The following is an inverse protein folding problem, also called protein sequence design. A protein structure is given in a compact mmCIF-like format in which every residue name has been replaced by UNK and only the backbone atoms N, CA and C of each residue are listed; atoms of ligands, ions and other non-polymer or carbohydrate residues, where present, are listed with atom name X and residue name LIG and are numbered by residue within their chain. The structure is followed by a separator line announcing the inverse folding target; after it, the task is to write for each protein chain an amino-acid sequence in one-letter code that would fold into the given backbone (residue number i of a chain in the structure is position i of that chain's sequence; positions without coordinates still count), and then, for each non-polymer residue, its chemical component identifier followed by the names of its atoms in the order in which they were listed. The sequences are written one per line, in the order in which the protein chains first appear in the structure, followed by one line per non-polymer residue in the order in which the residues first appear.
data_IF_526776207845
#
_entry.id   IF_526776207845
#
_cell.length_a   1.000
_cell.length_b   1.000
_cell.length_c   1.000
_cell.angle_alpha   90.00
_cell.angle_beta   90.00
_cell.angle_gamma   90.00
#
_symmetry.space_group_name_H-M   'P 1'
#
loop_
_entity.id
_entity.type
_entity.pdbx_description
1 polymer ?
#
# COMPACT_ATOMS: atom_id res chain seq x y z
N UNK A 1 4.81 6.50 20.49
CA UNK A 1 5.77 7.17 21.41
C UNK A 1 4.85 7.80 22.55
N UNK A 2 5.11 8.01 23.89
CA UNK A 2 3.62 8.79 24.58
C UNK A 2 4.31 9.60 24.40
N UNK A 3 3.17 11.09 24.79
CA UNK A 3 4.09 12.26 24.47
C UNK A 3 4.79 12.71 26.01
N UNK A 4 5.14 11.90 26.85
CA UNK A 4 6.05 12.23 27.91
C UNK A 4 7.38 11.69 27.45
N UNK A 5 7.63 10.43 26.62
CA UNK A 5 8.70 10.10 25.79
C UNK A 5 9.06 10.89 24.93
N UNK A 6 8.57 11.82 24.40
CA UNK A 6 9.09 13.19 23.19
C UNK A 6 9.77 14.20 23.61
N UNK A 7 8.70 14.45 24.85
CA UNK A 7 9.26 15.48 25.53
C UNK A 7 10.17 15.12 26.17
N UNK A 8 10.61 13.92 27.14
CA UNK A 8 12.23 13.30 27.44
C UNK A 8 13.20 13.71 26.37
N UNK A 9 12.85 13.28 25.05
CA UNK A 9 13.78 13.53 24.06
C UNK A 9 13.78 14.81 23.43
N UNK A 10 13.10 15.56 23.53
CA UNK A 10 13.68 17.11 23.28
C UNK A 10 14.14 17.82 24.29
N UNK A 11 13.94 17.42 25.71
CA UNK A 11 15.19 17.61 26.62
C UNK A 11 16.38 17.41 26.38
N UNK A 12 16.33 16.41 26.34
CA UNK A 12 17.89 15.36 25.94
C UNK A 12 18.72 15.77 24.89
N UNK A 13 17.93 16.58 23.72
CA UNK A 13 18.71 17.17 22.71
C UNK A 13 18.52 18.41 23.16
N UNK A 14 18.16 19.27 23.61
CA UNK A 14 18.65 20.60 24.28
C UNK A 14 19.37 20.86 25.02
N UNK A 15 19.73 19.62 25.55
CA UNK A 15 21.36 20.07 25.94
C UNK A 15 22.96 20.04 25.52
N UNK A 16 22.31 19.41 24.07
CA UNK A 16 23.72 19.49 23.02
C UNK A 16 23.78 21.20 22.59
N UNK A 17 25.07 21.89 22.68
CA UNK A 17 25.16 22.95 21.98
C UNK A 17 25.76 22.79 20.85
N UNK A 18 25.00 24.13 20.23
CA UNK A 18 25.47 24.36 19.16
C UNK A 18 27.12 23.99 18.52
N UNK A 19 27.72 23.54 17.89
CA UNK A 19 28.67 23.56 17.59
C UNK A 19 29.25 25.43 16.70
N UNK A 20 30.83 25.71 16.82
CA UNK A 20 30.77 26.74 16.13
C UNK A 20 30.85 26.62 14.51
N UNK A 21 31.45 27.37 13.48
CA UNK A 21 31.67 26.74 12.08
C UNK A 21 32.74 26.24 12.05
N UNK A 22 34.16 26.87 12.73
CA UNK A 22 35.69 26.12 12.61
C UNK A 22 35.42 24.59 13.14
N UNK A 23 34.29 24.32 14.22
CA UNK A 23 34.55 22.87 14.79
C UNK A 23 33.29 22.00 13.63
N UNK A 24 32.46 22.49 13.12
CA UNK A 24 31.68 21.64 12.56
C UNK A 24 32.34 21.45 11.47
N UNK A 25 33.50 22.01 10.69
CA UNK A 25 34.09 21.80 9.58
C UNK A 25 35.32 21.01 10.07
N UNK A 26 36.10 20.72 10.77
CA UNK A 26 36.90 19.57 11.55
C UNK A 26 36.45 18.51 11.28
N UNK A 27 35.04 18.90 12.32
CA UNK A 27 34.68 17.48 12.13
C UNK A 27 33.76 16.47 10.62
N UNK A 28 33.39 17.47 9.84
CA UNK A 28 32.86 17.18 8.25
C UNK A 28 34.30 16.55 7.26
N UNK A 29 35.76 17.49 7.82
CA UNK A 29 36.54 16.55 7.11
C UNK A 29 37.06 15.40 7.71
N UNK A 30 36.86 14.99 8.74
CA UNK A 30 37.13 13.93 9.74
C UNK A 30 36.30 12.84 8.71
N UNK A 31 34.91 13.45 8.53
CA UNK A 31 33.42 12.62 8.11
C UNK A 31 33.62 12.20 6.33
N UNK A 32 34.84 13.26 5.76
CA UNK A 32 34.77 13.17 4.36
C UNK A 32 35.90 12.33 4.13
N UNK A 33 37.01 12.28 4.73
CA UNK A 33 38.01 11.21 5.06
C UNK A 33 37.45 9.59 5.26
N UNK A 34 36.94 9.75 6.09
CA UNK A 34 36.47 8.43 6.24
C UNK A 34 35.39 7.84 5.13
N UNK A 35 34.13 7.86 4.83
CA UNK A 35 33.37 8.16 3.87
C UNK A 35 33.97 7.77 2.15
N UNK A 36 34.87 8.82 2.07
CA UNK A 36 35.33 8.31 0.68
C UNK A 36 36.66 8.18 0.54
N UNK A 37 37.22 7.22 1.74
CA UNK A 37 38.16 6.38 1.73
C UNK A 37 39.07 5.90 0.21
N UNK A 38 40.16 5.75 -0.29
CA UNK A 38 39.96 5.28 -1.67
C UNK A 38 39.69 3.99 -1.24
N UNK A 39 40.10 2.99 -0.26
CA UNK A 39 39.67 1.79 -0.44
C UNK A 39 38.15 1.29 0.30
N UNK A 40 37.36 2.29 -0.07
CA UNK A 40 36.17 2.35 0.79
C UNK A 40 36.13 2.36 1.76
N UNK A 41 34.34 2.73 2.95
CA UNK A 41 34.42 3.56 3.97
C UNK A 41 34.94 2.09 4.98
N UNK A 42 34.31 0.96 4.65
CA UNK A 42 34.68 -0.56 5.20
C UNK A 42 35.98 -0.82 5.63
N UNK A 43 37.07 -0.41 4.63
CA UNK A 43 38.41 -0.39 4.40
C UNK A 43 39.37 0.15 4.95
N UNK A 44 38.45 1.57 5.72
CA UNK A 44 39.70 2.69 5.72
C UNK A 44 40.50 2.42 7.33
N UNK A 45 41.46 2.69 7.62
CA UNK A 45 42.52 2.34 8.80
C UNK A 45 41.59 3.18 9.62
N UNK A 46 41.91 1.70 10.66
CA UNK A 46 41.07 2.04 12.02
C UNK A 46 41.18 3.30 12.78
N UNK A 47 42.02 4.26 12.99
CA UNK A 47 42.26 5.48 13.33
C UNK A 47 41.37 6.46 12.76
N UNK A 48 40.88 6.26 11.13
CA UNK A 48 40.27 7.13 10.39
C UNK A 48 38.86 6.70 10.40
N UNK A 49 38.32 5.07 10.72
CA UNK A 49 37.06 4.68 10.93
C UNK A 49 36.53 5.72 12.37
N UNK A 50 37.36 5.39 13.46
CA UNK A 50 37.05 5.55 14.55
C UNK A 50 36.87 7.05 14.51
N UNK A 51 37.93 8.23 14.08
CA UNK A 51 37.55 9.31 14.10
C UNK A 51 36.43 10.20 13.47
N UNK A 52 35.90 9.10 12.21
CA UNK A 52 34.84 9.60 11.29
C UNK A 52 33.49 9.14 12.02
N UNK A 53 33.82 8.20 12.68
CA UNK A 53 32.28 7.67 13.47
C UNK A 53 32.16 8.71 14.86
N UNK A 54 33.13 8.63 15.51
CA UNK A 54 32.75 9.77 16.64
C UNK A 54 32.36 11.40 15.83
N UNK A 55 33.12 11.33 15.19
CA UNK A 55 32.84 12.65 14.65
C UNK A 55 31.28 12.88 13.84
N UNK A 56 30.87 11.93 13.31
CA UNK A 56 29.64 11.60 12.90
C UNK A 56 28.45 12.12 14.42
N UNK A 57 28.61 10.84 15.20
CA UNK A 57 28.00 10.83 16.40
C UNK A 57 27.75 12.48 16.77
N UNK A 58 29.13 12.80 16.59
CA UNK A 58 28.90 14.48 17.13
C UNK A 58 28.12 15.36 16.45
N UNK A 59 28.07 15.39 15.10
CA UNK A 59 27.74 16.52 13.85
C UNK A 59 25.95 15.60 13.88
N UNK A 60 25.61 14.10 14.05
CA UNK A 60 24.22 14.47 14.34
C UNK A 60 23.86 15.13 15.43
N UNK A 61 24.15 14.56 16.79
CA UNK A 61 23.65 15.24 18.00
C UNK A 61 23.56 16.58 18.08
N UNK A 62 24.56 17.57 17.87
CA UNK A 62 24.39 18.91 17.81
C UNK A 62 23.49 18.95 16.99
N UNK A 63 22.98 18.51 15.40
CA UNK A 63 22.09 19.02 14.67
C UNK A 63 20.39 18.64 14.90
N UNK A 64 20.57 17.59 15.85
CA UNK A 64 19.12 16.94 15.86
C UNK A 64 17.84 17.88 16.23
N UNK A 65 18.20 19.06 16.42
CA UNK A 65 17.74 20.60 16.60
C UNK A 65 17.20 21.46 15.11
N UNK A 66 17.88 20.97 14.30
CA UNK A 66 17.65 21.49 13.25
C UNK A 66 16.63 20.55 12.82
N UNK A 67 16.65 18.72 12.84
CA UNK A 67 15.58 18.02 12.32
C UNK A 67 13.89 18.25 12.53
N UNK A 68 14.49 18.55 14.04
CA UNK A 68 12.51 18.64 14.91
C UNK A 68 12.10 20.08 14.57
N UNK A 69 13.49 21.07 14.23
CA UNK A 69 12.69 22.46 13.42
C UNK A 69 12.22 22.25 12.01
N UNK A 70 12.33 21.25 11.10
CA UNK A 70 12.12 21.22 9.93
C UNK A 70 10.93 20.29 10.25
N UNK A 71 10.83 18.85 10.87
CA UNK A 71 9.24 17.56 11.21
C UNK A 71 8.42 18.73 11.57
N UNK A 72 8.53 19.98 12.69
CA UNK A 72 7.37 20.29 12.74
C UNK A 72 6.14 20.91 11.56
N UNK A 73 6.93 21.21 10.93
CA UNK A 73 6.72 22.00 9.66
C UNK A 73 6.02 20.77 8.41
N UNK A 74 5.61 19.18 8.80
CA UNK A 74 5.24 18.69 8.34
C UNK A 74 3.85 17.49 9.02
N UNK A 75 4.12 18.37 10.77
CA UNK A 75 3.20 16.93 11.20
C UNK A 75 1.72 17.53 10.49
N UNK A 76 0.99 16.66 10.66
CA UNK A 76 -0.20 16.41 10.01
C UNK A 76 -1.03 16.01 8.53
N UNK A 77 0.27 15.44 8.28
CA UNK A 77 0.47 15.26 6.62
C UNK A 77 0.34 13.70 6.76
N UNK A 78 0.11 12.95 7.29
CA UNK A 78 -0.24 10.92 7.67
C UNK A 78 1.10 10.81 8.60
N UNK A 79 1.98 11.42 8.66
CA UNK A 79 2.63 10.49 9.86
C UNK A 79 2.98 11.17 11.35
N UNK A 80 2.95 10.62 12.15
CA UNK A 80 3.19 11.47 13.87
C UNK A 80 4.75 12.49 13.69
N UNK A 81 5.00 13.04 14.45
CA UNK A 81 5.87 13.97 14.87
C UNK A 81 7.14 13.05 15.55
N UNK A 82 7.25 12.26 16.27
CA UNK A 82 8.19 11.03 16.39
C UNK A 82 8.88 10.23 15.26
N UNK A 83 7.99 9.63 14.43
CA UNK A 83 8.43 8.93 12.50
C UNK A 83 9.29 10.10 11.41
N UNK A 84 8.41 11.56 11.65
CA UNK A 84 8.99 12.51 10.67
C UNK A 84 10.34 12.74 11.54
N UNK A 85 10.41 12.76 12.51
CA UNK A 85 11.89 13.39 13.38
C UNK A 85 12.86 12.30 13.30
N UNK A 86 12.72 10.35 13.31
CA UNK A 86 13.71 9.73 12.70
C UNK A 86 13.80 9.69 11.31
N UNK A 87 12.67 9.58 10.52
CA UNK A 87 12.88 10.21 8.92
C UNK A 87 14.42 10.93 8.72
N UNK A 88 13.91 12.34 9.45
CA UNK A 88 14.73 13.66 9.10
C UNK A 88 16.02 12.90 9.88
N UNK A 89 16.44 12.39 10.87
CA UNK A 89 17.36 12.02 11.28
C UNK A 89 18.40 10.95 10.11
N UNK A 90 17.48 10.56 9.60
CA UNK A 90 17.93 9.11 8.58
C UNK A 90 19.02 10.38 7.31
N UNK A 91 18.19 11.12 7.25
CA UNK A 91 18.15 12.23 5.77
C UNK A 91 19.39 13.47 6.38
N UNK A 92 19.28 13.59 7.85
CA UNK A 92 20.61 14.08 8.14
C UNK A 92 22.18 13.20 8.13
N UNK A 93 22.10 12.37 8.40
CA UNK A 93 23.02 11.16 8.34
C UNK A 93 23.47 11.66 6.70
N UNK A 94 23.09 11.63 6.26
CA UNK A 94 22.90 11.00 4.71
C UNK A 94 23.29 12.15 4.15
N UNK A 95 22.79 13.32 4.54
CA UNK A 95 23.76 14.82 3.93
C UNK A 95 24.89 14.94 4.44
N UNK A 96 25.26 14.61 6.05
CA UNK A 96 26.44 14.28 6.48
C UNK A 96 27.77 13.63 5.50
N UNK A 97 27.20 12.64 5.20
CA UNK A 97 27.78 11.60 4.26
C UNK A 97 28.18 12.33 3.10
N UNK A 98 27.95 13.11 2.85
CA UNK A 98 27.39 13.65 1.36
C UNK A 98 28.19 15.09 1.22
N UNK A 99 28.30 15.55 2.63
CA UNK A 99 28.82 16.89 2.56
C UNK A 99 30.24 16.79 2.45
N UNK A 100 30.36 18.21 1.38
CA UNK A 100 31.33 18.43 1.00
C UNK A 100 32.07 19.46 1.58
N UNK A 101 33.22 19.63 2.50
CA UNK A 101 33.75 20.36 3.49
C UNK A 101 34.30 21.51 2.59
N UNK A 102 34.92 21.29 0.98
CA UNK A 102 35.54 22.26 0.05
C UNK A 102 34.96 23.22 -0.31
N UNK A 103 33.63 23.33 -0.72
CA UNK A 103 32.84 24.24 -1.17
C UNK A 103 32.36 25.43 -0.53
N UNK A 104 32.55 25.22 0.82
CA UNK A 104 32.41 26.84 1.58
C UNK A 104 30.89 26.93 2.47
N UNK A 105 30.14 26.06 1.89
CA UNK A 105 28.44 26.31 2.15
C UNK A 105 28.59 26.01 3.81
N UNK A 106 27.21 26.51 4.37
CA UNK A 106 27.37 25.99 5.56
C UNK A 106 26.39 24.82 5.48
N UNK A 107 27.00 23.58 6.92
CA UNK A 107 26.43 22.33 6.73
C UNK A 107 24.69 22.13 7.02
N UNK A 108 24.41 23.24 7.68
CA UNK A 108 22.81 23.45 7.96
C UNK A 108 22.08 23.73 6.58
N UNK A 109 23.07 23.88 6.15
CA UNK A 109 22.00 24.65 4.32
C UNK A 109 21.55 23.10 3.71
N UNK A 110 23.14 23.05 3.62
CA UNK A 110 23.03 21.42 2.84
C UNK A 110 22.01 20.47 3.32
N UNK A 111 22.31 20.29 4.81
CA UNK A 111 21.43 18.82 5.31
C UNK A 111 20.16 19.38 5.29
N UNK A 112 19.85 20.13 5.25
CA UNK A 112 18.24 20.73 5.58
C UNK A 112 17.48 20.64 4.07
N UNK A 113 18.10 20.13 2.85
CA UNK A 113 17.34 19.70 1.98
C UNK A 113 17.73 18.07 2.13
N UNK A 114 18.42 17.39 2.41
CA UNK A 114 18.80 15.74 2.80
C UNK A 114 17.37 15.39 3.54
N UNK A 115 17.43 16.12 4.76
CA UNK A 115 16.42 16.28 5.98
C UNK A 115 14.67 16.50 5.48
N UNK A 116 14.75 17.64 4.25
CA UNK A 116 13.39 17.46 3.71
C UNK A 116 13.49 16.51 2.89
N UNK A 117 13.61 16.40 2.09
CA UNK A 117 13.71 15.25 1.22
C UNK A 117 13.59 13.79 1.72
N UNK A 118 14.14 13.44 2.82
CA UNK A 118 13.93 12.40 3.94
C UNK A 118 12.56 12.14 4.36
N UNK A 119 11.95 13.17 4.50
CA UNK A 119 10.83 13.25 5.07
C UNK A 119 9.84 13.37 4.39
N UNK A 120 9.68 13.98 2.89
CA UNK A 120 8.80 13.77 2.15
C UNK A 120 8.70 12.69 1.78
N UNK A 121 9.84 12.29 1.17
CA UNK A 121 9.68 10.70 1.30
C UNK A 121 8.85 9.65 1.92
N UNK A 122 9.19 10.11 3.27
CA UNK A 122 8.55 9.02 3.91
C UNK A 122 7.11 9.46 4.25
N UNK A 123 6.85 10.22 4.38
CA UNK A 123 5.29 10.31 3.94
C UNK A 123 4.78 9.87 2.87
N UNK A 124 5.60 10.21 1.86
CA UNK A 124 4.70 9.87 0.23
C UNK A 124 4.92 7.83 0.73
N UNK A 125 5.23 7.44 1.23
CA UNK A 125 5.93 5.92 1.05
C UNK A 125 4.73 5.09 1.96
N UNK A 126 4.57 5.81 3.14
CA UNK A 126 4.20 5.46 4.87
C UNK A 126 3.17 5.96 5.15
N UNK A 127 2.71 6.89 4.81
CA UNK A 127 1.57 7.81 5.36
C UNK A 127 0.17 7.72 5.08
N UNK A 128 -0.39 6.51 4.18
CA UNK A 128 -0.96 5.85 3.53
C UNK A 128 -1.27 4.79 4.12
N UNK A 129 -2.47 3.79 4.34
CA UNK A 129 -2.44 2.52 4.31
C UNK A 129 -2.67 1.84 2.86
N UNK A 130 -3.05 2.43 1.93
CA UNK A 130 -2.82 2.13 0.92
C UNK A 130 -1.99 2.67 -0.30
N UNK A 131 -0.42 2.29 -0.88
CA UNK A 131 0.13 2.79 -1.21
C UNK A 131 0.18 4.07 -2.28
N UNK A 132 0.26 4.67 -2.67
CA UNK A 132 0.30 5.13 -4.08
C UNK A 132 1.38 5.89 -4.22
N UNK A 133 1.91 5.73 -5.96
CA UNK A 133 3.02 6.17 -6.35
C UNK A 133 3.56 7.28 -6.29
N UNK A 134 4.80 7.92 -6.31
CA UNK A 134 5.04 8.86 -5.89
C UNK A 134 4.40 10.37 -6.70
N UNK A 135 4.75 9.73 -8.33
CA UNK A 135 4.11 10.86 -9.47
C UNK A 135 2.74 10.95 -9.25
N UNK A 136 1.89 10.14 -8.69
CA UNK A 136 0.52 10.55 -8.58
C UNK A 136 0.25 11.25 -7.29
N UNK A 137 1.14 11.50 -6.12
CA UNK A 137 0.93 12.25 -5.10
C UNK A 137 1.49 13.51 -5.41
N UNK A 138 2.33 14.43 -6.43
CA UNK A 138 2.73 15.04 -6.66
C UNK A 138 1.81 15.64 -7.83
N UNK A 139 1.34 15.02 -8.58
CA UNK A 139 0.25 15.27 -9.28
C UNK A 139 -1.12 16.03 -8.39
N UNK A 140 -1.76 14.81 -7.39
CA UNK A 140 -2.78 15.23 -6.55
C UNK A 140 -2.55 16.21 -5.75
N UNK A 141 -1.26 16.86 -4.85
CA UNK A 141 -1.07 17.90 -4.58
C UNK A 141 -1.31 18.85 -5.18
N UNK A 142 -0.83 19.03 -6.27
CA UNK A 142 -0.67 20.28 -7.43
C UNK A 142 -2.64 20.57 -7.65
N UNK A 143 -3.33 19.32 -8.01
CA UNK A 143 -4.87 19.54 -7.86
C UNK A 143 -5.58 19.86 -7.02
N UNK A 144 -5.39 19.57 -6.04
CA UNK A 144 -6.14 19.85 -4.53
C UNK A 144 -5.43 21.37 -4.13
N UNK A 145 -4.27 21.81 -4.35
CA UNK A 145 -4.21 23.18 -4.28
C UNK A 145 -4.74 24.14 -5.46
N UNK A 146 -4.78 23.90 -6.26
CA UNK A 146 -5.44 24.46 -7.64
C UNK A 146 -7.11 24.27 -7.24
N UNK A 147 -7.77 23.07 -7.01
CA UNK A 147 -9.55 23.06 -6.56
C UNK A 147 -9.46 24.37 -5.61
N UNK A 148 -8.72 24.43 -4.46
CA UNK A 148 -9.08 25.14 -3.26
C UNK A 148 -8.63 26.44 -3.77
N UNK A 149 -7.63 26.99 -4.54
CA UNK A 149 -7.54 28.53 -4.93
C UNK A 149 -8.87 28.99 -5.90
N UNK A 150 -8.98 27.99 -6.74
CA UNK A 150 -10.20 28.29 -7.77
C UNK A 150 -11.18 28.35 -7.00
N UNK A 151 -11.69 27.35 -5.99
CA UNK A 151 -13.19 27.53 -5.23
C UNK A 151 -13.71 28.51 -4.37
N UNK A 152 -11.60 29.20 -3.96
CA UNK A 152 -11.55 30.29 -3.09
C UNK A 152 -11.84 31.69 -3.44
N UNK A 153 -11.54 32.12 -5.51
CA UNK A 153 -11.94 32.76 -5.99
C UNK A 153 -13.16 32.69 -6.35
N UNK A 154 -13.52 31.81 -7.06
CA UNK A 154 -14.87 31.53 -7.79
C UNK A 154 -16.15 31.32 -6.97
N UNK A 155 -15.59 31.18 -5.83
CA UNK A 155 -16.76 30.22 -4.93
C UNK A 155 -17.61 29.06 -5.49
N UNK A 156 -16.89 28.78 -6.76
CA UNK A 156 -17.25 27.30 -7.24
C UNK A 156 -16.05 26.22 -7.34
N UNK A 157 -16.59 25.13 -7.72
CA UNK A 157 -15.46 23.97 -7.82
C UNK A 157 -15.44 23.58 -9.27
N UNK A 158 -13.70 23.71 -9.41
CA UNK A 158 -13.64 23.65 -11.43
C UNK A 158 -13.86 22.17 -12.02
N UNK A 159 -14.21 22.11 -12.90
CA UNK A 159 -14.48 21.39 -13.49
C UNK A 159 -13.54 20.29 -14.05
N UNK A 160 -13.10 19.02 -14.27
CA UNK A 160 -12.36 18.00 -14.76
C UNK A 160 -11.36 18.60 -15.64
N UNK A 161 -12.08 19.07 -16.70
CA UNK A 161 -11.50 19.83 -17.79
C UNK A 161 -10.55 20.79 -17.43
N UNK A 162 -10.58 21.34 -16.40
CA UNK A 162 -10.15 23.07 -16.12
C UNK A 162 -8.81 22.12 -15.13
N UNK A 163 -9.02 21.30 -14.32
CA UNK A 163 -8.02 20.93 -13.51
C UNK A 163 -7.28 20.38 -14.19
N UNK A 164 -7.62 19.22 -15.40
CA UNK A 164 -6.71 18.59 -16.55
C UNK A 164 -6.22 19.77 -17.01
N UNK A 165 -6.21 21.11 -17.47
CA UNK A 165 -5.54 21.99 -18.38
C UNK A 165 -4.41 22.39 -17.32
N UNK A 166 -4.75 22.43 -15.86
CA UNK A 166 -3.88 22.83 -15.14
C UNK A 166 -2.99 22.50 -14.57
N UNK A 167 -3.11 20.97 -14.89
CA UNK A 167 -2.39 19.95 -14.11
C UNK A 167 -1.25 19.20 -15.56
N UNK A 168 -2.09 19.59 -16.52
CA UNK A 168 -1.28 19.18 -18.09
C UNK A 168 -1.27 17.31 -17.99
N UNK A 169 -2.72 16.73 -17.51
CA UNK A 169 -2.42 15.69 -17.68
C UNK A 169 -4.32 15.61 -18.51
N UNK A 170 -4.08 13.99 -18.99
CA UNK A 170 -6.18 13.94 -19.61
C UNK A 170 -6.98 14.07 -18.64
N UNK A 171 -8.01 14.43 -18.97
CA UNK A 171 -8.83 14.34 -18.70
C UNK A 171 -9.47 12.72 -17.76
N UNK A 172 -9.37 12.16 -18.26
CA UNK A 172 -9.47 10.69 -18.02
C UNK A 172 -8.73 10.53 -16.80
N UNK A 173 -7.25 10.21 -17.10
CA UNK A 173 -6.43 10.55 -16.21
C UNK A 173 -6.67 11.38 -14.44
N UNK A 174 -7.22 12.55 -14.82
CA UNK A 174 -7.37 13.10 -13.65
C UNK A 174 -8.63 12.68 -12.93
N UNK A 175 -9.44 12.03 -13.37
CA UNK A 175 -10.86 11.17 -13.13
C UNK A 175 -10.83 10.33 -12.42
N UNK A 176 -9.36 9.28 -13.13
CA UNK A 176 -8.93 7.81 -12.30
C UNK A 176 -7.98 8.44 -10.78
N UNK A 177 -7.30 9.48 -10.88
CA UNK A 177 -6.69 9.72 -9.63
C UNK A 177 -7.68 10.39 -8.99
N UNK A 178 -8.56 11.46 -8.91
CA UNK A 178 -9.41 11.36 -7.82
C UNK A 178 -10.25 10.32 -7.33
N UNK A 179 -10.79 9.28 -8.31
CA UNK A 179 -11.11 8.08 -7.99
C UNK A 179 -10.26 7.11 -6.59
N UNK A 180 -8.77 7.08 -7.37
CA UNK A 180 -8.02 6.33 -6.53
C UNK A 180 -7.87 7.36 -4.93
N UNK A 181 -7.92 8.86 -5.00
CA UNK A 181 -7.91 9.46 -4.05
C UNK A 181 -8.88 9.49 -2.80
N UNK A 182 -10.25 8.70 -3.23
CA UNK A 182 -11.42 8.45 -2.42
C UNK A 182 -11.44 7.31 -1.62
N UNK A 183 -10.81 6.19 -2.79
CA UNK A 183 -10.82 5.18 -2.11
C UNK A 183 -9.38 4.79 -1.58
N UNK A 184 -8.00 5.36 -1.54
CA UNK A 184 -6.99 5.21 -0.57
C UNK A 184 -7.49 6.13 0.57
N UNK A 185 -8.50 6.54 0.94
CA UNK A 185 -8.85 7.38 2.25
C UNK A 185 -9.89 6.81 3.14
N UNK A 186 -8.62 6.03 3.75
CA UNK A 186 -9.29 4.39 4.51
C UNK A 186 -9.72 5.04 5.99
N UNK A 187 -11.27 5.27 6.33
CA UNK A 187 -11.40 5.19 7.59
C UNK A 187 -11.25 3.88 8.33
N UNK A 188 -11.21 4.66 9.99
CA UNK A 188 -11.08 2.96 11.50
C UNK A 188 -12.64 2.13 11.07
N UNK A 189 -12.28 0.88 11.27
CA UNK A 189 -13.75 0.35 11.61
C UNK A 189 -13.94 0.44 12.81
N UNK A 190 -13.19 0.99 13.91
CA UNK A 190 -13.60 1.08 15.60
C UNK A 190 -14.14 2.20 15.90
N UNK A 191 -14.31 2.89 14.86
CA UNK A 191 -15.02 4.42 14.55
C UNK A 191 -16.67 4.02 15.20
N UNK A 192 -17.45 4.82 16.41
CA UNK A 192 -18.72 4.30 16.59
C UNK A 192 -19.06 5.31 15.45
N UNK A 193 -20.09 4.80 14.81
CA UNK A 193 -21.10 5.82 13.56
C UNK A 193 -21.94 6.59 14.22
N UNK A 194 -21.85 7.82 13.65
CA UNK A 194 -22.67 9.01 14.51
C UNK A 194 -24.13 8.76 14.72
N UNK A 195 -24.72 7.75 14.54
CA UNK A 195 -26.38 7.09 14.82
C UNK A 195 -26.36 5.85 15.77
N UNK A 196 -25.21 5.27 15.65
CA UNK A 196 -25.26 3.80 16.62
C UNK A 196 -24.32 3.90 17.42
N UNK A 197 -24.59 2.96 18.37
CA UNK A 197 -23.85 2.71 19.75
C UNK A 197 -22.50 1.50 19.22
N UNK A 198 -22.80 1.50 18.29
CA UNK A 198 -21.37 0.36 17.80
C UNK A 198 -20.77 0.77 17.11
N UNK A 199 -19.63 0.22 16.84
CA UNK A 199 -18.43 0.46 15.89
C UNK A 199 -19.01 0.07 14.51
N UNK A 200 -18.73 0.31 13.50
CA UNK A 200 -18.53 0.54 11.84
C UNK A 200 -18.25 -1.07 11.45
N UNK A 201 -17.55 -1.39 12.20
CA UNK A 201 -17.25 -3.32 11.98
C UNK A 201 -18.27 -4.03 12.14
N UNK A 202 -19.41 -3.89 13.17
CA UNK A 202 -20.49 -4.24 13.48
C UNK A 202 -21.88 -4.29 12.70
N UNK A 203 -21.85 -3.25 11.47
CA UNK A 203 -22.60 -2.97 10.65
C UNK A 203 -22.46 -3.39 9.33
N UNK A 204 -21.17 -4.00 9.06
CA UNK A 204 -20.27 -4.51 7.95
C UNK A 204 -21.25 -6.01 7.78
N UNK A 205 -21.69 -6.41 6.96
CA UNK A 205 -22.60 -7.56 6.43
C UNK A 205 -21.65 -8.51 6.07
N UNK A 206 -21.37 -9.85 6.35
CA UNK A 206 -20.27 -10.52 6.05
C UNK A 206 -20.53 -11.04 4.10
N UNK A 207 -20.51 -10.57 3.13
CA UNK A 207 -20.88 -11.43 1.85
C UNK A 207 -20.71 -12.26 1.85
N UNK A 208 -19.57 -12.93 1.98
CA UNK A 208 -19.20 -14.38 1.56
C UNK A 208 -19.87 -15.19 2.99
N UNK A 209 -20.09 -14.76 4.29
CA UNK A 209 -21.67 -16.00 5.43
C UNK A 209 -22.80 -15.37 4.70
N UNK A 210 -23.54 -15.11 3.75
CA UNK A 210 -24.77 -15.33 3.17
C UNK A 210 -24.68 -16.63 2.45
N UNK A 211 -24.50 -16.87 1.91
CA UNK A 211 -24.55 -18.72 1.29
C UNK A 211 -24.10 -19.49 2.64
N UNK A 212 -22.88 -19.28 3.23
CA UNK A 212 -22.49 -20.45 4.38
C UNK A 212 -23.25 -20.29 5.69
N UNK A 213 -24.03 -18.87 5.71
CA UNK A 213 -24.74 -18.52 7.26
C UNK A 213 -25.70 -19.51 7.46
N UNK A 214 -26.77 -19.21 6.20
CA UNK A 214 -28.27 -19.92 6.00
C UNK A 214 -28.19 -21.48 6.09
N UNK A 215 -28.83 -22.45 7.45
CA UNK A 215 -28.67 -23.20 7.32
C UNK A 215 -29.50 -24.24 5.78
N UNK A 216 -30.15 -23.64 5.86
CA UNK A 216 -31.22 -24.04 4.73
C UNK A 216 -30.39 -24.08 3.78
N UNK A 217 -29.63 -23.48 2.56
CA UNK A 217 -28.52 -23.34 1.80
C UNK A 217 -28.10 -24.88 2.11
N UNK A 218 -27.37 -25.51 2.67
CA UNK A 218 -26.61 -26.95 2.78
C UNK A 218 -27.30 -27.52 2.63
N UNK A 219 -29.11 -27.84 3.29
CA UNK A 219 -29.58 -28.97 3.49
C UNK A 219 -30.33 -28.98 1.94
N UNK A 220 -30.70 -27.93 1.00
CA UNK A 220 -30.99 -27.59 -0.11
C UNK A 220 -29.80 -28.13 -1.26
N UNK A 221 -28.43 -28.02 -1.01
CA UNK A 221 -27.41 -28.52 -1.74
C UNK A 221 -27.41 -30.07 -1.36
N UNK A 222 -27.24 -30.49 -0.01
CA UNK A 222 -27.52 -32.27 0.62
C UNK A 222 -29.06 -32.36 -0.56
N UNK A 223 -29.67 -32.24 -0.52
CA UNK A 223 -31.27 -32.26 -1.10
C UNK A 223 -31.38 -32.82 -2.56
N UNK A 224 -30.58 -31.57 -3.34
CA UNK A 224 -30.12 -31.45 -4.81
C UNK A 224 -29.48 -32.38 -4.93
N UNK A 225 -28.53 -33.11 -4.55
CA UNK A 225 -27.09 -34.07 -4.37
C UNK A 225 -28.15 -35.05 -4.71
N UNK A 226 -28.67 -35.42 -3.61
CA UNK A 226 -29.63 -36.69 -3.44
C UNK A 226 -30.25 -36.74 -4.88
N UNK A 227 -30.48 -35.33 -4.85
CA UNK A 227 -32.12 -36.25 -6.47
C UNK A 227 -31.06 -36.39 -7.67
N UNK A 228 -29.84 -35.58 -7.86
CA UNK A 228 -29.64 -35.55 -9.41
C UNK A 228 -28.68 -37.29 -8.80
N UNK A 229 -28.36 -37.75 -7.71
CA UNK A 229 -27.32 -38.84 -7.58
C UNK A 229 -28.39 -39.80 -7.37
N UNK A 230 -29.61 -40.16 -6.96
CA UNK A 230 -30.77 -41.04 -7.57
C UNK A 230 -30.83 -40.66 -9.08
N UNK A 231 -30.86 -39.73 -9.84
CA UNK A 231 -31.04 -39.58 -11.45
C UNK A 231 -30.15 -40.64 -12.28
N UNK A 232 -29.07 -40.23 -11.45
CA UNK A 232 -27.56 -40.65 -12.16
C UNK A 232 -27.90 -42.28 -12.28
N UNK A 233 -28.29 -42.87 -11.49
CA UNK A 233 -28.62 -44.55 -11.34
C UNK A 233 -29.74 -44.87 -13.18
N UNK A 234 -30.17 -43.96 -13.40
CA UNK A 234 -30.94 -44.51 -14.61
C UNK A 234 -29.92 -44.39 -15.55
N UNK A 235 -28.82 -43.64 -16.14
CA UNK A 235 -28.27 -43.31 -17.19
C UNK A 235 -27.72 -44.82 -17.14
N UNK A 236 -27.18 -45.04 -18.41
CA UNK A 236 -26.38 -46.23 -18.70
C UNK A 236 -24.56 -46.08 -18.52
N UNK A 237 -24.22 -47.03 -18.32
CA UNK A 237 -22.86 -46.95 -17.98
C UNK A 237 -21.65 -45.66 -18.68
N UNK A 238 -21.99 -45.62 -20.14
CA UNK A 238 -21.35 -44.71 -20.80
C UNK A 238 -22.23 -43.63 -20.65
N UNK A 239 -23.21 -43.42 -20.67
CA UNK A 239 -23.72 -41.78 -20.76
C UNK A 239 -23.56 -41.36 -18.78
N UNK A 240 -23.68 -42.12 -17.96
CA UNK A 240 -22.82 -41.91 -16.78
C UNK A 240 -21.52 -41.29 -16.86
N UNK A 241 -20.46 -42.00 -17.46
CA UNK A 241 -19.13 -41.71 -17.59
C UNK A 241 -19.10 -40.69 -18.50
N UNK A 242 -19.42 -39.60 -19.60
CA UNK A 242 -19.80 -38.58 -20.10
C UNK A 242 -19.92 -37.28 -19.42
N UNK A 243 -21.38 -37.95 -18.41
CA UNK A 243 -21.21 -36.90 -17.62
C UNK A 243 -20.24 -36.45 -16.45
N UNK A 244 -20.03 -37.58 -15.48
CA UNK A 244 -18.65 -37.78 -14.81
C UNK A 244 -17.53 -36.71 -15.30
N UNK A 245 -16.93 -37.30 -16.58
CA UNK A 245 -15.91 -36.83 -17.07
C UNK A 245 -16.12 -34.98 -17.50
N UNK A 246 -16.85 -34.39 -17.94
CA UNK A 246 -17.52 -33.25 -18.43
C UNK A 246 -17.88 -32.75 -16.92
N UNK A 247 -18.54 -32.65 -15.88
CA UNK A 247 -19.27 -31.93 -14.93
C UNK A 247 -18.32 -32.40 -13.81
N UNK A 248 -17.47 -33.08 -13.53
CA UNK A 248 -16.88 -33.35 -12.41
C UNK A 248 -14.99 -33.39 -12.84
N UNK A 249 -14.56 -34.09 -14.63
CA UNK A 249 -13.22 -33.74 -14.73
C UNK A 249 -12.89 -32.87 -15.86
N UNK A 250 -13.79 -31.65 -15.34
CA UNK A 250 -13.65 -30.35 -16.27
C UNK A 250 -13.10 -31.05 -17.71
N UNK A 251 -13.15 -32.02 -18.12
CA UNK A 251 -13.05 -32.64 -19.32
C UNK A 251 -13.77 -31.94 -20.90
N UNK A 252 -13.05 -31.97 -21.87
CA UNK A 252 -14.26 -31.39 -23.25
C UNK A 252 -14.83 -32.33 -23.43
N UNK A 253 -15.89 -32.47 -24.19
CA UNK A 253 -16.50 -33.85 -25.21
C UNK A 253 -15.83 -34.52 -25.86
N UNK A 254 -14.67 -33.93 -26.17
CA UNK A 254 -13.90 -34.66 -27.18
C UNK A 254 -12.87 -35.54 -26.49
N UNK A 255 -12.20 -34.64 -25.16
CA UNK A 255 -11.07 -35.85 -24.06
C UNK A 255 -12.02 -36.87 -24.10
N UNK A 256 -13.09 -36.47 -23.20
CA UNK A 256 -14.16 -37.93 -22.84
C UNK A 256 -14.45 -38.55 -23.53
N UNK A 257 -15.01 -38.44 -24.78
CA UNK A 257 -15.34 -39.36 -26.00
C UNK A 257 -13.80 -40.14 -26.24
N UNK A 258 -12.93 -39.54 -26.08
CA UNK A 258 -11.24 -40.49 -26.76
C UNK A 258 -11.36 -41.35 -25.67
N UNK A 259 -11.08 -41.02 -23.86
CA UNK A 259 -11.35 -41.15 -22.57
C UNK A 259 -11.81 -42.72 -22.76
N UNK A 260 -13.38 -43.00 -23.28
CA UNK A 260 -14.31 -43.88 -23.34
C UNK A 260 -14.08 -44.83 -24.93
N UNK A 261 -13.40 -44.12 -25.76
CA UNK A 261 -12.78 -44.83 -26.72
C UNK A 261 -14.00 -44.55 -28.20
N UNK A 262 -14.75 -43.34 -28.14
CA UNK A 262 -15.99 -42.76 -28.96
C UNK A 262 -15.29 -41.43 -29.60
N UNK A 263 -15.83 -41.66 -30.65
CA UNK A 263 -15.82 -39.81 -31.57
C UNK A 263 -16.56 -38.48 -31.05
N UNK A 264 -16.20 -37.91 -30.67
CA UNK A 264 -16.87 -36.26 -30.45
C UNK A 264 -18.26 -36.96 -30.84
N UNK A 265 -18.34 -36.94 -31.91
CA UNK A 265 -20.48 -36.79 -32.55
C UNK A 265 -21.14 -37.81 -31.47
N UNK A 266 -20.49 -38.97 -31.27
CA UNK A 266 -21.05 -40.07 -30.26
C UNK A 266 -21.24 -39.56 -28.90
N UNK A 267 -20.55 -38.69 -28.20
CA UNK A 267 -19.80 -38.53 -27.30
C UNK A 267 -21.31 -37.38 -26.53
N UNK A 268 -21.32 -36.21 -28.07
CA UNK A 268 -22.14 -35.22 -27.69
C UNK A 268 -23.52 -35.69 -28.06
N UNK A 269 -23.92 -37.02 -28.89
CA UNK A 269 -25.12 -37.37 -28.52
C UNK A 269 -25.71 -38.26 -27.72
N UNK A 270 -24.76 -38.90 -26.51
CA UNK A 270 -24.76 -39.38 -25.15
C UNK A 270 -24.58 -38.39 -24.68
N UNK A 271 -24.02 -37.32 -24.22
CA UNK A 271 -24.74 -36.57 -23.52
C UNK A 271 -25.70 -35.59 -23.69
N UNK A 272 -26.25 -35.21 -24.84
CA UNK A 272 -27.69 -34.91 -25.20
C UNK A 272 -28.75 -35.85 -24.23
N UNK A 273 -28.40 -37.42 -24.86
CA UNK A 273 -29.40 -38.21 -24.31
C UNK A 273 -29.54 -38.15 -22.78
N UNK A 274 -28.31 -38.40 -22.02
CA UNK A 274 -28.23 -38.08 -20.61
C UNK A 274 -29.12 -37.24 -20.24
N UNK A 275 -28.53 -35.84 -20.32
CA UNK A 275 -28.98 -34.70 -19.85
C UNK A 275 -30.64 -34.78 -20.22
N UNK A 276 -31.58 -35.16 -21.16
CA UNK A 276 -32.81 -35.71 -21.29
C UNK A 276 -33.47 -36.55 -20.37
N UNK A 277 -32.80 -37.47 -20.20
CA UNK A 277 -33.17 -38.29 -19.36
C UNK A 277 -32.95 -37.76 -18.11
N UNK A 278 -31.83 -37.76 -17.28
CA UNK A 278 -32.11 -36.09 -15.91
C UNK A 278 -32.88 -35.81 -15.87
N UNK A 279 -33.16 -34.79 -16.65
CA UNK A 279 -34.45 -33.54 -16.71
C UNK A 279 -35.70 -34.53 -16.33
N UNK A 280 -36.11 -35.55 -17.23
CA UNK A 280 -37.12 -36.49 -17.22
C UNK A 280 -37.40 -36.95 -15.74
N UNK A 281 -36.49 -37.35 -15.31
CA UNK A 281 -36.44 -38.03 -13.74
C UNK A 281 -36.26 -36.74 -12.77
N UNK A 282 -35.46 -35.78 -12.58
CA UNK A 282 -35.71 -34.75 -11.94
C UNK A 282 -37.13 -34.32 -11.81
N UNK A 283 -37.59 -34.05 -12.64
CA UNK A 283 -38.59 -33.30 -13.22
C UNK A 283 -40.31 -34.20 -12.50
N UNK A 284 -39.93 -35.14 -12.14
CA UNK A 284 -40.66 -36.84 -11.45
C UNK A 284 -40.65 -36.75 -10.44
N UNK A 285 -39.44 -35.68 -9.57
CA UNK A 285 -39.63 -36.25 -8.02
C UNK A 285 -40.51 -35.14 -7.93
N UNK A 286 -41.20 -35.34 -6.71
CA UNK A 286 -42.82 -33.88 -5.92
C UNK A 286 -41.00 -32.85 -5.43
N UNK A 287 -41.24 -31.94 -5.11
CA UNK A 287 -40.94 -31.16 -4.55
C UNK A 287 -41.30 -31.24 -3.06
#
# INVERSE_FOLDING_TARGET
MSNSELNSYLADIGRHPVLSKEAQLRHCRRIHAWVHHEGGRENAPHHIRRAGTRSMDVMVTTNLRLVVSVAKRYVGRGLDLPDLIQEGNLGLIRGLELYDPTRGYAVSTYTYWWIRQAMTRAIHTSARTIRIPINTHEVMARTQRFISEYSSLNGKIPSITEIAKYVDQKPETVEAMLDVYLITACSSLDTIGKNCESPVIDLIANEEGKASTDPTVALDQEADSAIVAHAMQFLTPEERSIIHSVYEGDLTLRESGEAIGINRARASQLHRNALVKLRKHIERVPA
#
